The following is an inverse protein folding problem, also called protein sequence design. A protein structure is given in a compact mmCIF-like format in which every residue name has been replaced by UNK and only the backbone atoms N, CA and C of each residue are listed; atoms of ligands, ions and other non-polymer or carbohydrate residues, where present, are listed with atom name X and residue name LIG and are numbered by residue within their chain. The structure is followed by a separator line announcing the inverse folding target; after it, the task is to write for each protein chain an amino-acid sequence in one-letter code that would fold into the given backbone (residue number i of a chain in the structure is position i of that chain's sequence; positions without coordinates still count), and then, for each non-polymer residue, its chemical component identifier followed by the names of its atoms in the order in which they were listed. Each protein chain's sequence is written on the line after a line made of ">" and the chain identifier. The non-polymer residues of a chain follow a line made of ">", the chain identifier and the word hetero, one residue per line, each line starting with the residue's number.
data_IF_918480539515
#
_entry.id   IF_918480539515
#
_cell.length_a   1.000
_cell.length_b   1.000
_cell.length_c   1.000
_cell.angle_alpha   90.00
_cell.angle_beta   90.00
_cell.angle_gamma   90.00
#
_symmetry.space_group_name_H-M   'P 1'
#
loop_
_entity.id
_entity.type
_entity.pdbx_description
1 polymer ?
#
# COMPACT_ATOMS: atom_id res chain seq x y z
N UNK A 1 22.44 0.52 -11.31
CA UNK A 1 21.08 0.02 -12.37
C UNK A 1 19.80 0.29 -11.38
N UNK A 2 19.23 1.30 -11.68
CA UNK A 2 17.77 1.75 -11.47
C UNK A 2 16.51 0.63 -11.90
N UNK A 3 15.95 -0.07 -11.10
CA UNK A 3 14.46 -1.01 -11.20
C UNK A 3 13.29 0.03 -11.21
N UNK A 4 12.20 -0.22 -12.58
CA UNK A 4 11.33 0.04 -12.50
C UNK A 4 9.81 -1.05 -12.47
N UNK A 5 8.98 -0.77 -11.55
CA UNK A 5 7.58 -1.55 -11.91
C UNK A 5 6.48 -0.99 -12.36
N UNK A 6 5.64 -1.71 -12.97
CA UNK A 6 4.22 -1.02 -12.73
C UNK A 6 3.60 -1.75 -11.98
N UNK A 7 2.52 -1.13 -11.18
CA UNK A 7 1.97 -1.39 -10.22
C UNK A 7 0.06 -1.43 -10.31
N UNK A 8 -0.54 -2.36 -10.42
CA UNK A 8 -2.30 -2.29 -10.65
C UNK A 8 -2.39 -2.31 -9.15
N UNK A 9 -3.39 -1.32 -8.71
CA UNK A 9 -4.26 -1.52 -7.14
C UNK A 9 -5.12 -0.97 -7.11
N UNK A 10 -6.04 -1.55 -6.14
CA UNK A 10 -7.66 -1.04 -5.37
C UNK A 10 -7.15 -1.48 -4.07
N UNK A 11 -7.20 0.42 -3.76
CA UNK A 11 -7.56 0.74 -1.91
C UNK A 11 -9.07 0.34 -1.30
N UNK A 12 -9.05 -0.29 -0.26
CA UNK A 12 -10.30 -0.49 0.10
C UNK A 12 -10.07 0.28 1.66
N UNK A 13 -11.58 1.17 2.48
CA UNK A 13 -11.31 1.90 3.59
C UNK A 13 -11.85 0.16 4.62
N UNK A 14 -11.25 -0.06 5.89
CA UNK A 14 -11.94 -1.34 6.28
C UNK A 14 -13.01 -0.17 7.52
N UNK A 15 -13.88 -0.71 7.85
CA UNK A 15 -14.92 0.08 9.50
C UNK A 15 -13.68 0.26 10.28
N UNK A 16 -14.69 1.47 11.21
CA UNK A 16 -13.67 2.01 12.24
C UNK A 16 -13.68 0.74 13.37
N UNK A 17 -14.10 -0.27 13.62
CA UNK A 17 -14.13 -1.50 14.29
C UNK A 17 -12.75 -2.50 13.55
N UNK A 18 -11.66 -1.61 12.33
CA UNK A 18 -10.66 -2.12 12.17
C UNK A 18 -10.99 -3.66 10.90
N UNK A 19 -10.30 -4.64 10.86
CA UNK A 19 -10.14 -5.16 9.91
C UNK A 19 -11.19 -6.85 9.87
N UNK A 20 -11.97 -6.08 10.99
CA UNK A 20 -13.06 -7.15 11.49
C UNK A 20 -14.56 -6.89 10.16
N UNK A 21 -14.47 -8.55 9.51
CA UNK A 21 -15.15 -8.87 9.00
C UNK A 21 -14.94 -8.66 7.65
N UNK A 22 -13.27 -8.70 7.14
CA UNK A 22 -12.80 -9.21 5.94
C UNK A 22 -13.27 -10.64 6.00
N UNK A 23 -13.32 -10.87 4.39
CA UNK A 23 -13.71 -12.54 4.55
C UNK A 23 -12.36 -13.40 4.46
N UNK A 24 -12.30 -14.59 5.11
CA UNK A 24 -11.38 -15.29 4.53
C UNK A 24 -10.97 -15.49 3.29
N UNK A 25 -10.12 -15.44 2.62
CA UNK A 25 -9.29 -15.69 1.62
C UNK A 25 -8.81 -17.08 0.98
N UNK A 26 -8.38 -18.31 1.94
CA UNK A 26 -8.43 -18.74 1.99
C UNK A 26 -9.21 -19.87 0.93
N UNK A 27 -8.58 -20.23 -0.44
CA UNK A 27 -8.88 -21.28 -0.97
C UNK A 27 -9.84 -20.24 -2.30
N UNK A 28 -10.00 -18.81 -2.12
CA UNK A 28 -10.62 -17.91 -3.06
C UNK A 28 -9.63 -17.84 -4.50
N UNK A 29 -10.22 -18.61 -5.67
CA UNK A 29 -9.60 -18.54 -6.72
C UNK A 29 -8.13 -19.09 -6.99
N UNK A 30 -7.49 -17.93 -7.09
CA UNK A 30 -5.50 -18.53 -7.05
C UNK A 30 -5.30 -18.62 -5.82
N UNK A 31 -5.65 -18.45 -4.76
CA UNK A 31 -5.16 -18.08 -3.09
C UNK A 31 -5.13 -19.98 -2.65
N UNK A 32 -4.07 -20.37 -2.22
CA UNK A 32 -4.26 -21.89 -1.86
C UNK A 32 -4.39 -21.62 -0.03
N UNK A 33 -3.28 -20.59 0.34
CA UNK A 33 -3.53 -20.45 2.15
C UNK A 33 -3.13 -18.83 1.84
N UNK A 34 -3.95 -18.83 3.39
CA UNK A 34 -3.51 -17.48 3.59
C UNK A 34 -2.90 -17.58 5.29
N UNK A 35 -1.83 -17.04 5.20
CA UNK A 35 -0.81 -17.03 6.91
C UNK A 35 -0.71 -15.64 7.36
N UNK A 36 -1.23 -15.87 8.61
CA UNK A 36 -1.32 -14.47 9.60
C UNK A 36 0.12 -13.96 9.87
N UNK A 37 0.30 -12.98 9.38
CA UNK A 37 1.84 -12.69 9.41
C UNK A 37 1.15 -10.79 10.46
N UNK A 38 2.57 -10.74 11.60
CA UNK A 38 2.42 -9.60 12.14
C UNK A 38 2.19 -8.40 11.05
N UNK A 39 2.30 -7.04 11.86
CA UNK A 39 2.23 -5.80 11.06
C UNK A 39 3.31 -5.20 11.13
N UNK A 40 4.20 -5.20 9.61
CA UNK A 40 5.46 -4.02 9.17
C UNK A 40 5.05 -2.49 9.39
N UNK A 41 6.11 -2.33 10.46
CA UNK A 41 6.09 -0.93 10.66
C UNK A 41 6.75 0.06 9.86
N UNK A 42 6.38 0.97 8.75
CA UNK A 42 7.37 1.17 7.82
C UNK A 42 6.59 3.02 8.04
N UNK A 43 7.75 4.00 8.03
CA UNK A 43 8.27 4.98 7.56
C UNK A 43 7.78 5.75 6.48
N UNK A 44 7.24 6.93 5.78
CA UNK A 44 7.71 7.49 5.02
C UNK A 44 7.48 8.80 4.80
N UNK A 45 8.24 9.40 4.31
CA UNK A 45 8.80 10.58 4.41
C UNK A 45 8.78 10.91 2.91
N UNK A 46 7.68 12.65 2.57
CA UNK A 46 7.33 12.53 1.37
C UNK A 46 8.12 13.93 1.20
N UNK A 47 8.21 14.14 0.23
CA UNK A 47 8.78 15.24 -0.50
C UNK A 47 8.26 16.07 -1.85
N UNK A 48 7.99 17.42 -1.77
CA UNK A 48 7.58 17.91 -2.64
C UNK A 48 7.91 19.19 -3.24
N UNK A 49 7.44 20.10 -3.97
CA UNK A 49 8.27 21.53 -4.26
C UNK A 49 7.04 22.70 -3.53
N UNK A 50 7.57 23.76 -3.43
CA UNK A 50 6.45 24.55 -2.26
C UNK A 50 5.17 24.90 -3.30
N UNK A 51 5.27 24.84 -4.52
CA UNK A 51 4.23 25.06 -5.43
C UNK A 51 3.91 23.63 -5.95
N UNK A 52 4.16 22.47 -5.11
CA UNK A 52 3.67 21.09 -4.82
C UNK A 52 3.45 20.48 -6.84
N UNK A 53 4.61 20.37 -7.33
CA UNK A 53 4.45 20.29 -8.97
C UNK A 53 4.12 18.57 -9.13
N UNK A 54 4.75 17.44 -7.96
CA UNK A 54 4.71 16.51 -8.10
C UNK A 54 2.92 15.95 -8.12
N UNK A 55 2.54 16.70 -6.85
CA UNK A 55 1.08 16.37 -6.53
C UNK A 55 0.42 16.79 -7.99
N UNK A 56 0.82 17.99 -8.19
CA UNK A 56 0.46 18.66 -9.52
C UNK A 56 0.38 17.77 -10.86
N UNK A 57 1.42 16.39 -10.51
CA UNK A 57 1.60 16.01 -11.79
C UNK A 57 1.16 14.21 -11.98
N UNK A 58 0.41 14.46 -10.96
CA UNK A 58 -0.29 12.87 -10.04
C UNK A 58 1.21 12.31 -9.91
N UNK A 59 2.12 12.58 -9.21
CA UNK A 59 3.45 12.23 -8.70
C UNK A 59 3.74 11.76 -7.61
N UNK A 60 4.09 10.95 -7.09
CA UNK A 60 4.58 11.07 -5.20
C UNK A 60 5.74 10.96 -5.28
N UNK A 61 6.87 11.13 -4.43
CA UNK A 61 8.37 11.05 -4.44
C UNK A 61 7.96 10.94 -2.31
N UNK A 62 8.73 9.21 -2.41
CA UNK A 62 8.96 9.55 -1.02
C UNK A 62 10.12 8.46 -0.73
N UNK A 63 10.96 8.85 0.32
CA UNK A 63 11.89 7.67 1.14
C UNK A 63 11.06 7.12 2.23
N UNK A 64 11.47 5.74 2.22
CA UNK A 64 10.73 4.58 2.98
C UNK A 64 11.64 3.82 3.97
N UNK A 65 11.40 3.59 5.05
CA UNK A 65 12.09 3.03 6.02
C UNK A 65 11.08 1.90 7.05
N UNK A 66 11.68 1.08 7.37
CA UNK A 66 11.19 -0.29 8.20
C UNK A 66 11.49 -1.09 7.24
#
# INVERSE_FOLDING_TARGET
>A
MTQSKRETERKYEPPSDGLAGLPDLTGVGPVASVTAAGPEELDAEYHDTVDLRLAGSSATLRRRTG
#
